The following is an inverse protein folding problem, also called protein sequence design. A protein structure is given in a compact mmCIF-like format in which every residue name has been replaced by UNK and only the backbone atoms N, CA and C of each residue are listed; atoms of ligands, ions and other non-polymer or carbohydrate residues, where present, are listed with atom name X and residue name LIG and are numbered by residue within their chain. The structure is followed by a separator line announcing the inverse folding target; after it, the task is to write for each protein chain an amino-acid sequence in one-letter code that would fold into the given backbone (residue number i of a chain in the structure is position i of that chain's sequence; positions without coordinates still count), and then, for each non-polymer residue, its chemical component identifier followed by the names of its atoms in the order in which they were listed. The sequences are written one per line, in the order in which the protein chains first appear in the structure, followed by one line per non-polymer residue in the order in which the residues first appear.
data_IF_383444574585
#
_entry.id   IF_383444574585
#
_cell.length_a   1.000
_cell.length_b   1.000
_cell.length_c   1.000
_cell.angle_alpha   90.00
_cell.angle_beta   90.00
_cell.angle_gamma   90.00
#
_symmetry.space_group_name_H-M   'P 1'
#
loop_
_entity.id
_entity.type
_entity.pdbx_description
1 polymer ?
#
# COMPACT_ATOMS: atom_id res chain seq x y z
N UNK A 1 2.27 3.87 11.05
CA UNK A 1 1.82 3.17 12.24
C UNK A 1 0.88 1.72 12.30
N UNK A 2 -0.28 2.75 11.71
CA UNK A 2 -1.76 2.39 11.51
C UNK A 2 -1.97 0.78 10.37
N UNK A 3 -1.14 0.77 9.59
CA UNK A 3 -1.08 -0.24 8.26
C UNK A 3 -0.41 -1.51 9.10
N UNK A 4 0.43 -1.60 9.86
CA UNK A 4 0.52 -2.83 10.21
C UNK A 4 -0.39 -3.36 11.41
N UNK A 5 -0.97 -2.60 12.33
CA UNK A 5 -1.78 -2.90 13.36
C UNK A 5 -3.16 -3.46 12.54
N UNK A 6 -3.34 -2.61 11.69
CA UNK A 6 -4.45 -2.94 10.61
C UNK A 6 -4.26 -4.71 9.65
N UNK A 7 -3.35 -4.86 9.26
CA UNK A 7 -2.78 -6.06 8.36
C UNK A 7 -2.94 -6.99 8.99
N UNK A 8 -2.38 -6.94 10.31
CA UNK A 8 -2.13 -8.09 11.41
C UNK A 8 -3.61 -8.99 12.15
N UNK A 9 -4.06 -7.64 12.30
CA UNK A 9 -5.74 -8.04 12.64
C UNK A 9 -6.71 -8.50 11.66
N UNK A 10 -6.35 -8.03 10.27
CA UNK A 10 -7.09 -8.51 9.35
C UNK A 10 -6.82 -9.67 9.17
N UNK A 11 -5.95 -10.47 8.84
CA UNK A 11 -5.57 -11.99 8.53
C UNK A 11 -6.62 -12.77 9.15
N UNK A 12 -6.75 -12.68 10.53
CA UNK A 12 -7.54 -13.78 11.59
C UNK A 12 -8.95 -13.52 11.44
N UNK A 13 -9.98 -12.58 11.01
CA UNK A 13 -11.36 -12.23 11.16
C UNK A 13 -12.08 -11.41 10.29
N UNK A 14 -11.60 -10.87 9.44
CA UNK A 14 -12.09 -9.83 9.11
C UNK A 14 -12.23 -9.93 7.43
N UNK A 15 -12.15 -10.23 6.46
CA UNK A 15 -12.22 -10.21 5.18
C UNK A 15 -13.14 -9.32 4.15
N UNK A 16 -14.31 -8.87 5.10
CA UNK A 16 -15.69 -7.93 4.34
C UNK A 16 -14.88 -6.48 4.80
N UNK A 17 -14.15 -6.34 5.64
CA UNK A 17 -13.77 -4.45 5.79
C UNK A 17 -12.18 -4.32 5.02
N UNK A 18 -11.60 -5.17 4.40
CA UNK A 18 -10.32 -5.29 3.57
C UNK A 18 -10.33 -4.74 2.10
N UNK A 19 -9.69 -3.19 2.00
CA UNK A 19 -9.61 -3.30 0.52
C UNK A 19 -8.63 -3.89 -0.38
N UNK A 20 -8.67 -4.77 -1.09
CA UNK A 20 -7.98 -5.31 -2.05
C UNK A 20 -7.03 -4.64 -2.72
N UNK A 21 -7.19 -3.59 -2.64
CA UNK A 21 -5.99 -2.52 -3.02
C UNK A 21 -4.62 -2.55 -2.28
N UNK A 22 -5.07 -2.79 -1.06
CA UNK A 22 -3.40 -3.23 -0.15
C UNK A 22 -2.98 -4.38 -0.02
N UNK A 23 -3.91 -5.07 -1.09
CA UNK A 23 -2.43 -6.29 -1.94
C UNK A 23 -1.90 -6.05 -2.97
N UNK A 24 -2.44 -5.22 -3.50
CA UNK A 24 -1.93 -4.60 -4.48
C UNK A 24 -0.86 -3.23 -4.51
N UNK A 25 -0.19 -3.21 -3.21
CA UNK A 25 1.00 -2.07 -2.75
C UNK A 25 0.62 -0.76 -2.97
N UNK A 26 -0.47 -0.58 -2.77
CA UNK A 26 -1.68 0.44 -2.40
C UNK A 26 -1.57 0.62 -0.98
N UNK A 27 -0.42 1.55 -0.58
CA UNK A 27 -0.32 2.22 1.33
C UNK A 27 -1.12 3.57 1.47
N UNK A 28 -1.68 4.00 0.61
CA UNK A 28 -2.69 5.12 0.79
C UNK A 28 -3.47 5.56 -0.11
N UNK A 29 -4.61 4.99 0.09
CA UNK A 29 -5.74 5.27 -1.07
C UNK A 29 -6.60 6.74 -0.87
N UNK A 30 -6.71 7.28 -2.37
CA UNK A 30 -7.07 8.60 -2.65
C UNK A 30 -7.44 8.76 -3.77
N UNK A 31 -7.15 9.69 -4.40
CA UNK A 31 -7.79 10.42 -5.84
C UNK A 31 -7.09 8.72 -6.62
N UNK A 32 -8.26 8.64 -7.56
CA UNK A 32 -8.13 7.75 -8.46
C UNK A 32 -7.19 7.90 -9.79
N UNK A 33 -6.82 9.17 -9.64
CA UNK A 33 -5.66 9.97 -11.41
C UNK A 33 -4.63 10.12 -10.29
N UNK A 34 -4.12 10.24 -9.18
CA UNK A 34 -2.68 10.84 -8.67
C UNK A 34 -2.11 9.78 -7.65
N UNK A 35 -2.67 8.20 -7.86
CA UNK A 35 -2.68 7.23 -6.65
C UNK A 35 -2.44 6.03 -7.25
N UNK A 36 -1.28 5.37 -7.78
CA UNK A 36 -0.35 4.32 -7.66
C UNK A 36 0.00 3.46 -6.73
N UNK A 37 0.68 2.35 -6.65
CA UNK A 37 0.78 1.50 -6.41
C UNK A 37 2.95 1.83 -5.47
N UNK A 38 2.93 1.77 -3.98
CA UNK A 38 3.84 2.17 -3.51
C UNK A 38 5.43 1.49 -4.53
N UNK A 39 6.12 2.65 -5.31
CA UNK A 39 7.35 2.66 -5.44
C UNK A 39 8.29 1.29 -4.36
N UNK A 40 8.11 1.48 -2.99
CA UNK A 40 8.98 1.01 -1.91
C UNK A 40 8.64 -0.50 -1.61
N UNK A 41 7.36 -1.14 -2.33
CA UNK A 41 7.30 -2.67 -2.45
C UNK A 41 6.80 -3.03 -3.64
N UNK A 42 8.07 -2.61 -4.62
CA UNK A 42 8.31 -3.25 -6.09
C UNK A 42 9.53 -3.93 -5.78
N UNK A 43 9.62 -5.23 -6.33
CA UNK A 43 10.47 -6.39 -6.02
C UNK A 43 10.87 -6.24 -7.25
N UNK A 44 12.50 -5.76 -7.76
CA UNK A 44 12.89 -5.21 -9.00
C UNK A 44 12.96 -6.63 -9.11
N UNK A 45 13.24 -7.80 -8.45
CA UNK A 45 13.85 -9.38 -9.60
C UNK A 45 12.75 -9.73 -9.67
N UNK A 46 11.29 -9.80 -9.39
CA UNK A 46 9.98 -10.28 -10.12
C UNK A 46 9.36 -9.59 -10.73
N UNK A 47 9.31 -8.50 -10.55
CA UNK A 47 8.58 -7.11 -11.24
C UNK A 47 6.68 -7.12 -10.68
N UNK A 48 7.25 -7.60 -9.13
CA UNK A 48 5.63 -8.01 -8.91
C UNK A 48 5.93 -6.67 -7.70
N UNK A 49 4.49 -6.52 -7.05
CA UNK A 49 4.35 -5.34 -5.89
C UNK A 49 4.60 -6.45 -4.60
N UNK A 50 4.79 -5.64 -3.69
CA UNK A 50 4.42 -6.81 -2.61
C UNK A 50 3.45 -6.05 -1.60
N UNK A 51 2.56 -6.65 -0.90
CA UNK A 51 1.29 -5.94 -0.29
C UNK A 51 1.66 -5.43 0.52
N UNK A 52 0.90 -4.30 1.01
CA UNK A 52 1.18 -2.72 1.72
C UNK A 52 1.46 -2.93 2.81
N UNK A 53 1.45 -4.38 3.20
CA UNK A 53 1.59 -4.71 4.84
C UNK A 53 3.21 -5.33 5.33
N UNK A 54 3.83 -4.94 3.98
CA UNK A 54 5.28 -5.36 4.00
C UNK A 54 5.96 -4.06 3.59
N UNK A 55 5.47 -3.00 3.72
CA UNK A 55 6.25 -1.62 4.04
C UNK A 55 6.15 -1.37 5.59
N UNK A 56 7.66 -1.43 5.70
CA UNK A 56 8.21 -1.43 7.02
C UNK A 56 8.50 0.19 7.60
N UNK A 57 8.86 1.19 6.61
CA UNK A 57 8.90 2.38 6.90
C UNK A 57 7.79 3.54 6.64
N UNK A 58 7.01 3.76 7.96
CA UNK A 58 6.06 4.54 8.12
C UNK A 58 6.00 5.76 6.82
N UNK A 59 7.03 6.49 7.09
CA UNK A 59 7.30 7.84 5.82
C UNK A 59 7.07 7.42 4.26
N UNK A 60 6.98 6.47 4.09
CA UNK A 60 7.25 6.52 2.83
C UNK A 60 5.75 6.20 2.25
N UNK A 61 4.88 5.82 3.31
CA UNK A 61 3.19 5.64 2.92
C UNK A 61 2.51 6.42 1.94
N UNK A 62 2.79 7.40 1.58
CA UNK A 62 2.14 8.62 0.64
C UNK A 62 3.80 8.91 -0.33
N UNK A 63 4.10 7.95 -0.90
CA UNK A 63 5.04 7.63 -2.02
C UNK A 63 4.45 7.51 -3.05
N UNK A 64 3.21 6.41 -3.10
CA UNK A 64 2.48 6.25 -4.01
C UNK A 64 1.80 7.58 -4.78
N UNK A 65 2.01 8.65 -4.40
CA UNK A 65 1.19 9.77 -5.01
C UNK A 65 1.89 10.40 -5.68
N UNK A 66 1.37 10.45 -7.08
CA UNK A 66 1.67 11.70 -8.23
C UNK A 66 2.00 13.05 -7.92
N UNK A 67 2.90 13.72 -8.14
CA UNK A 67 3.34 15.11 -7.47
C UNK A 67 2.54 15.86 -9.04
N UNK A 68 1.65 16.59 -8.92
CA UNK A 68 0.97 17.44 -10.17
C UNK A 68 2.27 17.87 -10.33
N UNK A 69 2.77 18.00 -11.87
CA UNK A 69 3.97 19.14 -12.46
C UNK A 69 3.25 20.26 -12.31
N UNK A 70 3.77 21.70 -11.63
CA UNK A 70 2.80 22.63 -11.65
C UNK A 70 4.07 23.21 -12.44
#
# INVERSE_FOLDING_TARGET
MLFRFMATIYKKHLKYLFCVLYDEAYTSIGHVNDTIPNPSLLDVSTGKYLPAYHLKDGTLERSGRLKKVQ
#
